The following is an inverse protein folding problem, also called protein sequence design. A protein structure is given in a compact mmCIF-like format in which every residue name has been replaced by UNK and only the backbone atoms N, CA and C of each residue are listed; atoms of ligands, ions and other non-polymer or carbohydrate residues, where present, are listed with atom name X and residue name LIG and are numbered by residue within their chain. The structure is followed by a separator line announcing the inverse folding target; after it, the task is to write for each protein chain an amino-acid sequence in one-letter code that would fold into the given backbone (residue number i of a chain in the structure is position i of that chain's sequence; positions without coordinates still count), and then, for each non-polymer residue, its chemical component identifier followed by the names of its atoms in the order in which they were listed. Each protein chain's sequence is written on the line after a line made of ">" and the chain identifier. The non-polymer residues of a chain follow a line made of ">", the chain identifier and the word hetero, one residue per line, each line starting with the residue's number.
data_IF_591361786342
#
_entry.id   IF_591361786342
#
_cell.length_a   1.000
_cell.length_b   1.000
_cell.length_c   1.000
_cell.angle_alpha   90.00
_cell.angle_beta   90.00
_cell.angle_gamma   90.00
#
_symmetry.space_group_name_H-M   'P 1'
#
loop_
_entity.id
_entity.type
_entity.pdbx_description
1 polymer ?
#
# COMPACT_ATOMS: atom_id res chain seq x y z
N UNK A 1 27.01 -0.86 0.24
CA UNK A 1 25.58 -1.41 0.22
C UNK A 1 25.47 -1.19 -1.59
N UNK A 2 25.33 -2.20 -2.16
CA UNK A 2 25.07 -1.51 -3.93
C UNK A 2 23.68 -1.56 -4.01
N UNK A 3 22.97 -1.06 -4.19
CA UNK A 3 21.48 -0.19 -4.33
C UNK A 3 21.12 -1.18 -5.37
N UNK A 4 21.64 -1.17 -6.66
CA UNK A 4 21.10 -1.50 -7.74
C UNK A 4 20.74 -2.53 -7.87
N UNK A 5 21.79 -3.97 -7.24
CA UNK A 5 21.88 -4.95 -7.37
C UNK A 5 20.69 -5.05 -6.31
N UNK A 6 20.22 -4.37 -5.15
CA UNK A 6 19.20 -4.50 -4.07
C UNK A 6 17.67 -4.56 -4.69
N UNK A 7 18.04 -3.74 -5.48
CA UNK A 7 16.96 -2.90 -6.68
C UNK A 7 16.45 -4.19 -7.36
N UNK A 8 17.02 -4.41 -7.95
CA UNK A 8 17.20 -5.92 -9.57
C UNK A 8 16.44 -6.75 -8.53
N UNK A 9 16.95 -7.29 -7.38
CA UNK A 9 16.77 -8.56 -6.53
C UNK A 9 15.54 -8.61 -6.27
N UNK A 10 14.58 -6.99 -5.36
CA UNK A 10 13.23 -7.17 -4.82
C UNK A 10 12.09 -6.25 -5.60
N UNK A 11 12.88 -5.83 -6.99
CA UNK A 11 11.96 -4.93 -7.47
C UNK A 11 10.52 -6.11 -8.13
N UNK A 12 9.58 -6.11 -7.69
CA UNK A 12 8.25 -6.46 -8.63
C UNK A 12 8.11 -6.30 -9.92
N UNK A 13 8.70 -7.19 -10.68
CA UNK A 13 8.50 -7.59 -12.26
C UNK A 13 6.85 -7.36 -13.01
N UNK A 14 6.22 -7.58 -12.33
CA UNK A 14 4.71 -8.02 -12.41
C UNK A 14 4.05 -6.21 -12.23
N UNK A 15 4.16 -5.43 -11.19
CA UNK A 15 3.85 -4.07 -11.09
C UNK A 15 4.62 -3.09 -12.00
N UNK A 16 4.58 -2.68 -13.38
CA UNK A 16 4.60 -1.67 -14.51
C UNK A 16 3.52 -0.63 -15.11
N UNK A 17 4.40 0.20 -15.33
CA UNK A 17 3.64 1.44 -16.19
C UNK A 17 3.29 2.22 -14.79
N UNK A 18 2.20 3.55 -15.09
CA UNK A 18 2.09 4.42 -14.70
C UNK A 18 0.80 4.21 -13.84
N UNK A 19 0.03 3.55 -14.80
CA UNK A 19 -1.82 3.38 -14.84
C UNK A 19 -1.82 2.28 -13.56
N UNK A 20 -1.37 2.53 -12.66
CA UNK A 20 -1.71 0.95 -11.21
C UNK A 20 -3.20 1.33 -10.54
N UNK A 21 -4.26 0.44 -10.46
CA UNK A 21 -5.19 0.77 -9.65
C UNK A 21 -5.40 -1.24 -9.16
N UNK A 22 -6.47 -1.17 -8.49
CA UNK A 22 -6.44 -2.64 -7.95
C UNK A 22 -6.66 -3.68 -8.90
N UNK A 23 -6.69 -3.92 -9.74
CA UNK A 23 -6.05 -4.99 -10.91
C UNK A 23 -4.74 -5.58 -10.96
N UNK A 24 -3.82 -4.26 -10.79
CA UNK A 24 -2.66 -4.05 -11.31
C UNK A 24 -1.71 -5.11 -9.78
N UNK A 25 -2.51 -4.72 -8.92
CA UNK A 25 -1.59 -5.67 -7.66
C UNK A 25 -2.58 -6.79 -7.21
N UNK A 26 -3.50 -7.22 -7.89
CA UNK A 26 -4.51 -8.35 -7.46
C UNK A 26 -3.23 -9.62 -7.21
N UNK A 27 -2.68 -9.76 -8.21
CA UNK A 27 -1.35 -11.38 -7.97
C UNK A 27 -1.06 -11.20 -6.50
N UNK A 28 -0.46 -9.97 -6.41
CA UNK A 28 0.43 -9.59 -4.85
C UNK A 28 -0.55 -9.72 -4.02
N UNK A 29 -1.81 -8.95 -3.93
CA UNK A 29 -2.84 -9.26 -2.89
C UNK A 29 -3.18 -11.11 -2.24
N UNK A 30 -3.63 -11.59 -3.43
CA UNK A 30 -3.67 -12.72 -3.02
C UNK A 30 -2.72 -13.52 -2.63
N UNK A 31 -1.26 -13.52 -3.13
CA UNK A 31 -0.24 -14.02 -2.31
C UNK A 31 -0.25 -13.93 -0.57
N UNK A 32 -0.59 -12.37 0.22
CA UNK A 32 -0.64 -11.91 0.80
C UNK A 32 -1.78 -12.58 1.72
N UNK A 33 -2.89 -12.70 0.90
CA UNK A 33 -3.76 -13.29 1.51
C UNK A 33 -4.11 -14.77 1.99
N UNK A 34 -3.27 -15.48 0.91
CA UNK A 34 -2.86 -16.64 1.48
C UNK A 34 -2.13 -16.53 2.80
N UNK A 35 -1.24 -16.04 2.96
CA UNK A 35 -0.31 -15.77 4.63
C UNK A 35 -1.15 -14.91 5.64
N UNK A 36 -2.89 -14.95 5.57
CA UNK A 36 -2.96 -14.25 6.60
C UNK A 36 -3.31 -12.67 7.27
N UNK A 37 -2.14 -12.03 5.76
CA UNK A 37 -1.38 -11.08 6.56
C UNK A 37 -2.32 -9.49 5.35
N UNK A 38 -2.94 -9.99 4.98
CA UNK A 38 -4.14 -9.13 4.39
C UNK A 38 -5.55 -8.86 4.64
N UNK A 39 -5.90 -7.63 5.15
CA UNK A 39 -6.78 -7.42 5.84
C UNK A 39 -7.64 -6.37 5.13
N UNK A 40 -9.11 -6.34 4.79
CA UNK A 40 -9.87 -5.45 3.78
C UNK A 40 -10.51 -4.37 5.31
N UNK A 41 -9.60 -3.26 4.72
CA UNK A 41 -9.91 -2.23 6.01
C UNK A 41 -11.32 -1.34 6.06
N UNK A 42 -11.89 -1.12 4.85
CA UNK A 42 -13.19 -1.09 4.47
C UNK A 42 -13.46 -0.44 3.18
N UNK A 43 -14.54 0.20 2.65
CA UNK A 43 -14.28 0.21 0.92
C UNK A 43 -14.72 2.03 0.74
N UNK A 44 -14.07 2.02 -0.72
CA UNK A 44 -13.99 3.64 -1.21
C UNK A 44 -15.12 4.39 -1.13
N UNK A 45 -15.51 5.09 -2.23
CA UNK A 45 -16.77 5.94 -2.15
C UNK A 45 -17.48 4.95 -3.44
N UNK A 46 -16.94 4.56 -3.85
CA UNK A 46 -17.43 3.25 -4.96
C UNK A 46 -17.33 2.16 -4.45
N UNK A 47 -17.27 1.50 -3.19
CA UNK A 47 -17.13 -0.01 -2.58
C UNK A 47 -16.44 -0.43 -3.08
N UNK A 48 -15.31 0.46 -3.51
CA UNK A 48 -13.68 -0.77 -3.76
C UNK A 48 -12.99 -1.34 -2.34
N UNK A 49 -12.51 -2.25 -2.25
CA UNK A 49 -11.59 -2.07 -1.15
C UNK A 49 -10.46 -1.52 -1.07
N UNK A 50 -10.30 -1.28 0.45
CA UNK A 50 -8.50 -0.35 0.83
C UNK A 50 -7.70 -1.95 1.81
N UNK A 51 -7.45 -1.97 0.88
CA UNK A 51 -5.89 -3.55 2.07
C UNK A 51 -5.25 -2.67 2.57
N UNK A 52 -5.31 -3.13 3.99
CA UNK A 52 -4.04 -3.57 4.67
C UNK A 52 -3.04 -4.94 4.80
N UNK A 53 -2.09 -4.89 4.84
CA UNK A 53 -1.22 -5.71 4.75
C UNK A 53 -0.28 -5.42 6.32
N UNK A 54 -0.13 -6.36 6.98
CA UNK A 54 0.40 -6.54 8.11
C UNK A 54 1.81 -7.51 7.95
N UNK A 55 2.70 -6.86 8.36
CA UNK A 55 4.23 -7.83 8.39
C UNK A 55 4.91 -7.15 10.03
N UNK A 56 5.72 -8.28 10.28
CA UNK A 56 6.99 -7.80 11.53
C UNK A 56 5.59 -8.33 12.85
N UNK A 57 6.42 -8.51 14.25
CA UNK A 57 6.00 -8.62 15.63
C UNK A 57 6.74 -8.09 16.33
N UNK A 58 7.10 -6.96 15.89
CA UNK A 58 8.02 -5.65 17.01
C UNK A 58 6.75 -4.86 17.58
N UNK A 59 7.36 -4.22 18.71
CA UNK A 59 6.70 -3.65 19.57
C UNK A 59 6.31 -2.40 18.96
N UNK A 60 7.44 -1.73 17.92
CA UNK A 60 6.99 -0.62 17.28
C UNK A 60 6.40 -0.50 16.64
N UNK A 61 4.97 0.13 15.82
CA UNK A 61 4.11 0.46 14.87
C UNK A 61 4.38 1.36 13.76
N UNK A 62 4.76 1.14 12.34
CA UNK A 62 4.97 1.75 11.76
C UNK A 62 3.99 1.90 10.44
N UNK A 63 3.05 3.18 10.49
CA UNK A 63 1.89 2.98 9.66
C UNK A 63 2.26 3.47 8.04
N UNK A 64 2.19 3.05 7.07
CA UNK A 64 2.74 3.56 5.69
C UNK A 64 1.90 3.83 4.75
N UNK A 65 1.35 4.07 3.83
CA UNK A 65 0.17 4.19 2.90
C UNK A 65 1.00 5.25 1.71
N UNK A 66 0.61 4.79 0.35
CA UNK A 66 0.21 5.40 -0.69
C UNK A 66 -0.68 5.80 -1.15
N UNK A 67 -0.43 6.27 -3.04
CA UNK A 67 -1.82 6.24 -3.67
C UNK A 67 -2.90 7.11 -3.40
N UNK A 68 -2.69 7.97 -2.04
CA UNK A 68 -3.66 8.77 -1.57
C UNK A 68 -4.25 9.68 -3.17
N UNK A 69 -3.67 10.42 -3.77
CA UNK A 69 -3.98 10.58 -5.21
C UNK A 69 -3.65 9.33 -5.89
N UNK A 70 -4.64 9.44 -6.59
CA UNK A 70 -5.37 7.92 -7.58
C UNK A 70 -4.07 8.20 -8.57
N UNK A 71 -3.72 9.04 -9.49
CA UNK A 71 -2.95 9.06 -10.08
C UNK A 71 -0.78 9.20 -10.01
N UNK A 72 -0.79 8.65 -8.28
CA UNK A 72 0.70 9.25 -8.12
C UNK A 72 0.73 7.52 -7.79
N UNK A 73 1.52 6.95 -8.62
CA UNK A 73 1.55 5.44 -8.41
C UNK A 73 3.05 4.91 -8.62
N UNK A 74 3.68 5.97 -7.93
CA UNK A 74 5.37 5.63 -7.94
C UNK A 74 5.70 5.22 -6.61
N UNK A 75 4.87 5.89 -5.48
CA UNK A 75 4.77 5.48 -4.03
C UNK A 75 4.66 3.89 -4.03
N UNK A 76 3.28 3.28 -4.37
CA UNK A 76 2.83 2.21 -4.64
C UNK A 76 4.06 1.27 -5.06
N UNK A 77 4.35 1.44 -6.51
CA UNK A 77 5.62 0.59 -6.82
C UNK A 77 6.27 0.53 -5.97
N UNK A 78 7.01 1.58 -5.07
CA UNK A 78 8.28 1.68 -4.00
C UNK A 78 8.29 0.69 -2.65
N UNK A 79 6.54 0.67 -2.30
CA UNK A 79 5.86 -0.29 -1.39
C UNK A 79 5.95 -1.36 -1.56
N UNK A 80 5.72 -2.05 -2.96
CA UNK A 80 5.60 -3.18 -3.44
C UNK A 80 6.74 -3.61 -3.25
N UNK A 81 7.62 -3.15 -3.60
CA UNK A 81 9.33 -3.69 -3.80
C UNK A 81 9.40 -3.82 -2.03
N UNK A 82 9.35 -2.63 -1.27
CA UNK A 82 9.91 -2.58 0.23
C UNK A 82 9.19 -4.24 0.90
N UNK A 83 8.15 -4.28 0.49
CA UNK A 83 7.23 -5.56 0.84
C UNK A 83 7.95 -6.62 0.58
N UNK A 84 8.49 -6.98 -0.85
CA UNK A 84 8.89 -8.27 -1.57
C UNK A 84 10.81 -8.13 -0.12
N UNK A 85 11.10 -6.90 0.29
CA UNK A 85 12.20 -6.94 1.15
C UNK A 85 11.77 -7.96 2.21
N UNK A 86 10.64 -7.24 2.89
CA UNK A 86 10.32 -7.62 4.01
C UNK A 86 10.27 -8.95 4.39
N UNK A 87 9.73 -9.81 3.03
CA UNK A 87 9.34 -10.67 2.62
C UNK A 87 10.85 -12.14 2.95
N UNK A 88 11.38 -11.41 2.39
CA UNK A 88 12.74 -11.93 1.81
C UNK A 88 13.63 -12.72 3.34
N UNK A 89 13.51 -13.89 3.74
CA UNK A 89 14.58 -14.63 4.60
C UNK A 89 16.12 -13.89 4.68
N UNK A 90 15.93 -12.60 4.18
CA UNK A 90 17.76 -12.01 4.66
C UNK A 90 17.75 -11.27 5.72
N UNK A 91 19.06 -11.54 6.72
CA UNK A 91 19.11 -11.00 8.10
C UNK A 91 18.75 -9.73 8.38
N UNK A 92 18.91 -8.80 7.41
CA UNK A 92 18.31 -7.55 7.23
C UNK A 92 16.60 -7.38 6.94
N UNK A 93 15.88 -8.19 6.70
CA UNK A 93 14.49 -8.42 6.87
C UNK A 93 14.26 -8.83 8.51
N UNK A 94 14.83 -9.95 8.62
CA UNK A 94 14.50 -10.54 9.79
C UNK A 94 14.87 -9.33 10.90
N UNK A 95 15.90 -8.61 11.22
CA UNK A 95 16.02 -7.46 11.73
C UNK A 95 14.74 -6.91 12.22
N UNK A 96 14.98 -5.96 11.12
CA UNK A 96 13.69 -5.13 10.91
C UNK A 96 12.33 -5.55 11.51
N UNK A 97 12.00 -6.57 10.99
CA UNK A 97 10.78 -7.45 11.55
C UNK A 97 10.55 -7.87 13.16
N UNK A 98 12.00 -8.02 13.86
CA UNK A 98 11.69 -8.22 15.25
C UNK A 98 11.66 -7.02 15.91
N UNK A 99 11.86 -5.98 15.38
CA UNK A 99 11.73 -4.49 16.16
C UNK A 99 10.59 -3.90 15.73
N UNK A 100 10.23 -4.42 14.38
CA UNK A 100 8.99 -3.15 13.66
C UNK A 100 8.00 -3.80 13.37
N UNK A 101 6.59 -3.25 13.46
CA UNK A 101 5.03 -4.18 13.12
C UNK A 101 5.16 -3.17 12.09
N UNK A 102 4.71 -3.60 10.51
CA UNK A 102 4.24 -2.15 9.39
C UNK A 102 2.88 -2.46 9.48
N UNK A 103 2.13 -1.74 8.93
CA UNK A 103 0.92 -1.65 8.91
C UNK A 103 0.80 -0.56 7.24
N UNK A 104 0.25 -1.49 6.28
CA UNK A 104 0.70 -1.21 4.80
C UNK A 104 -0.64 -0.83 4.22
N UNK A 105 -0.95 0.16 3.34
CA UNK A 105 -1.74 0.30 2.69
C UNK A 105 -1.72 0.73 1.33
N UNK A 106 -1.30 0.07 0.55
CA UNK A 106 -1.14 0.18 -1.09
C UNK A 106 -1.60 1.26 -1.81
N UNK A 107 -2.73 1.24 -1.57
CA UNK A 107 -3.50 2.07 -2.46
C UNK A 107 -4.59 2.61 -1.72
N UNK A 108 -4.74 4.10 -1.21
CA UNK A 108 -5.56 4.75 -0.62
C UNK A 108 -6.51 4.71 -1.09
N UNK A 109 -6.53 5.89 -1.94
CA UNK A 109 -7.66 6.07 -2.86
C UNK A 109 -7.60 5.31 -4.53
N UNK A 110 -8.64 3.85 -4.37
CA UNK A 110 -8.52 3.16 -5.49
C UNK A 110 -9.56 3.51 -6.59
N UNK A 111 -10.59 4.22 -6.19
CA UNK A 111 -11.77 5.26 -6.82
C UNK A 111 -10.91 6.32 -8.24
N UNK A 112 -9.75 6.65 -7.37
CA UNK A 112 -9.04 7.97 -8.52
C UNK A 112 -7.66 7.30 -8.93
N UNK A 113 -7.19 6.12 -8.54
CA UNK A 113 -6.82 5.00 -9.36
C UNK A 113 -7.01 4.75 -10.34
N UNK A 114 -8.59 3.64 -10.42
CA UNK A 114 -9.15 3.31 -11.11
C UNK A 114 -9.60 4.55 -12.63
N UNK A 115 -9.84 5.53 -11.71
CA UNK A 115 -10.28 7.18 -12.66
C UNK A 115 -9.29 8.09 -13.61
N UNK A 116 -7.82 7.05 -12.84
CA UNK A 116 -6.30 7.93 -12.83
C UNK A 116 -6.53 9.57 -12.80
N UNK A 117 -7.52 9.48 -11.71
CA UNK A 117 -7.58 11.00 -10.87
C UNK A 117 -7.01 10.86 -10.02
N UNK A 118 -6.31 12.79 -9.53
CA UNK A 118 -5.78 13.05 -8.02
C UNK A 118 -7.25 12.63 -6.83
N UNK A 119 -7.74 13.25 -7.70
CA UNK A 119 -9.21 13.35 -6.03
C UNK A 119 -10.06 11.90 -5.99
N UNK A 120 -10.44 12.00 -4.65
CA UNK A 120 -11.61 10.57 -4.74
C UNK A 120 -12.35 10.51 -6.17
N UNK A 121 -13.68 9.30 -5.45
CA UNK A 121 -14.92 9.82 -6.68
C UNK A 121 -15.95 10.78 -6.02
N UNK A 122 -15.71 11.70 -4.90
CA UNK A 122 -16.44 12.52 -4.60
C UNK A 122 -15.83 14.12 -5.36
N UNK A 123 -14.47 13.73 -5.86
CA UNK A 123 -13.75 14.88 -6.43
C UNK A 123 -13.35 15.74 -5.04
N UNK A 124 -12.96 14.97 -4.08
CA UNK A 124 -12.52 15.68 -2.95
C UNK A 124 -10.96 15.03 -3.48
N UNK A 125 -9.66 16.36 -2.75
CA UNK A 125 -8.55 15.56 -2.50
C UNK A 125 -8.46 15.03 -0.97
N UNK A 126 -8.23 14.03 -0.48
CA UNK A 126 -7.93 12.98 0.51
C UNK A 126 -6.79 14.18 1.23
N UNK A 127 -5.54 14.67 1.15
CA UNK A 127 -4.27 15.15 1.30
C UNK A 127 -5.22 16.47 2.29
N UNK A 128 -6.35 16.94 1.74
CA UNK A 128 -7.50 18.32 2.49
C UNK A 128 -8.49 17.61 3.44
N UNK A 129 -8.90 16.47 3.41
CA UNK A 129 -9.95 16.09 3.81
C UNK A 129 -9.39 15.50 5.70
N UNK A 130 -8.29 15.45 5.88
CA UNK A 130 -7.87 14.49 7.33
C UNK A 130 -8.22 15.55 8.08
N UNK A 131 -8.65 16.98 8.00
CA UNK A 131 -9.77 17.64 9.16
C UNK A 131 -10.58 17.38 9.40
N UNK A 132 -11.39 17.69 8.25
CA UNK A 132 -12.92 17.17 8.27
C UNK A 132 -13.50 16.07 8.35
N UNK A 133 -12.48 15.00 7.99
CA UNK A 133 -13.11 13.31 7.65
C UNK A 133 -14.07 12.86 6.65
N UNK A 134 -14.17 13.52 6.44
CA UNK A 134 -15.60 13.46 5.37
C UNK A 134 -15.46 12.31 3.83
N UNK A 135 -14.37 12.15 3.97
CA UNK A 135 -14.70 10.76 3.04
C UNK A 135 -13.78 9.40 4.05
N UNK A 136 -14.56 8.43 3.23
CA UNK A 136 -14.71 6.88 3.63
C UNK A 136 -13.27 6.78 4.08
N UNK A 137 -11.83 7.33 2.54
CA UNK A 137 -10.77 6.86 2.48
C UNK A 137 -9.90 7.61 3.53
N UNK A 138 -10.52 8.66 4.06
CA UNK A 138 -9.89 9.68 5.06
C UNK A 138 -10.45 9.03 6.77
N UNK A 139 -11.52 8.59 6.65
CA UNK A 139 -11.99 8.11 7.82
C UNK A 139 -10.98 6.61 8.35
N UNK A 140 -11.21 5.86 7.11
CA UNK A 140 -10.30 4.58 7.48
C UNK A 140 -8.90 4.47 7.83
N UNK A 141 -8.02 5.88 7.51
CA UNK A 141 -6.94 5.52 7.56
C UNK A 141 -6.71 6.30 8.68
N UNK A 142 -7.99 6.97 9.79
CA UNK A 142 -7.57 7.37 10.83
C UNK A 142 -8.32 6.43 12.03
N UNK A 143 -8.57 5.30 11.84
CA UNK A 143 -8.79 4.23 12.75
C UNK A 143 -8.08 3.53 13.10
#
# INVERSE_FOLDING_TARGET
>A
MNYEKLHSKYKNSSIQGRYLNLNSIESFSEFWKTKNKLEILGLSVQARPIYKFQIGSGTTKILMWSQMHGNESTTTKGLVDFMNVLQSNSEIAKAILKEYTFCIIPMLNPDGAFSYKRVNANEVDLNRDFQNLSQPESQILMQ
#
